data_IF_980022294150
#
_entry.id   IF_980022294150
#
_cell.length_a   1.000
_cell.length_b   1.000
_cell.length_c   1.000
_cell.angle_alpha   90.00
_cell.angle_beta   90.00
_cell.angle_gamma   90.00
#
_symmetry.space_group_name_H-M   'P 1'
#
loop_
_entity.id
_entity.type
_entity.pdbx_description
1 polymer ?
#
# COMPACT_ATOMS: atom_id res chain seq x y z
N UNK A 1 2.15 22.51 -4.48
CA UNK A 1 1.34 22.49 -5.67
C UNK A 1 0.28 21.64 -4.21
N UNK A 2 -1.27 22.45 -3.98
CA UNK A 2 -2.27 21.84 -4.02
C UNK A 2 -2.71 20.77 -4.80
N UNK A 3 -2.75 19.79 -4.68
CA UNK A 3 -2.76 18.93 -5.37
C UNK A 3 -4.02 18.14 -4.74
N UNK A 4 -5.42 17.62 -5.51
CA UNK A 4 -6.72 16.87 -5.16
C UNK A 4 -6.85 16.19 -4.15
N UNK A 5 -5.61 16.28 -2.93
CA UNK A 5 -5.95 15.18 -1.91
C UNK A 5 -6.46 15.33 -0.54
N UNK A 6 -7.61 14.39 0.10
CA UNK A 6 -8.10 14.66 1.45
C UNK A 6 -6.57 15.14 2.36
N UNK A 7 -5.30 15.12 2.14
CA UNK A 7 -4.96 15.51 3.01
C UNK A 7 -3.37 15.54 2.43
N UNK A 8 -2.50 16.51 2.79
CA UNK A 8 -0.92 16.37 2.41
C UNK A 8 -0.38 15.27 2.50
N UNK A 9 -0.02 14.82 1.36
CA UNK A 9 0.83 13.32 0.95
C UNK A 9 2.19 13.38 1.89
N UNK A 10 2.77 14.44 2.25
CA UNK A 10 3.89 14.84 2.64
C UNK A 10 4.07 15.37 4.15
N UNK A 11 2.51 15.19 4.85
CA UNK A 11 2.19 15.44 6.30
C UNK A 11 2.17 13.88 6.91
N UNK A 12 1.84 14.60 8.23
CA UNK A 12 1.99 13.60 9.25
C UNK A 12 0.91 12.16 8.62
N UNK A 13 -0.27 12.52 8.29
CA UNK A 13 -1.10 11.19 7.91
C UNK A 13 -0.25 10.50 6.36
N UNK A 14 0.06 11.40 5.76
CA UNK A 14 0.56 10.80 4.79
C UNK A 14 2.20 10.37 4.90
N UNK A 15 3.51 10.76 4.30
CA UNK A 15 4.51 10.13 4.18
C UNK A 15 5.90 10.60 5.18
N UNK A 16 4.95 11.55 6.24
CA UNK A 16 5.72 12.50 7.70
C UNK A 16 7.12 12.83 7.41
N UNK A 17 6.84 13.93 6.27
CA UNK A 17 8.31 14.21 5.86
C UNK A 17 8.95 13.59 4.98
N UNK A 18 8.29 12.47 4.18
CA UNK A 18 8.97 11.21 3.07
C UNK A 18 9.94 10.31 3.86
N UNK A 19 9.39 10.41 5.21
CA UNK A 19 9.83 9.03 5.85
C UNK A 19 9.36 7.91 5.91
N UNK A 20 8.01 7.64 5.60
CA UNK A 20 7.31 6.64 5.11
C UNK A 20 7.11 6.40 3.86
N UNK A 21 6.65 5.56 3.26
CA UNK A 21 6.14 5.05 2.24
C UNK A 21 5.26 3.95 1.79
N UNK A 22 4.81 3.90 0.54
CA UNK A 22 3.75 2.62 -0.15
C UNK A 22 3.14 2.05 1.48
N UNK A 23 3.90 0.96 2.13
CA UNK A 23 3.06 -0.36 2.97
C UNK A 23 3.09 0.58 4.20
N UNK A 24 4.46 0.99 4.04
CA UNK A 24 4.20 1.79 5.81
C UNK A 24 3.25 2.91 5.79
N UNK A 25 2.57 3.36 4.57
CA UNK A 25 1.44 4.17 4.88
C UNK A 25 0.35 3.53 4.42
N UNK A 26 0.16 2.59 4.07
CA UNK A 26 -1.29 1.91 3.84
C UNK A 26 -1.11 1.01 5.19
N UNK A 27 -0.13 -0.17 6.22
CA UNK A 27 -0.21 -0.36 7.45
C UNK A 27 -0.70 0.61 8.52
N UNK A 28 -0.98 1.87 8.25
CA UNK A 28 -0.81 3.14 9.22
C UNK A 28 -2.39 3.08 9.10
N UNK A 29 -3.08 2.93 8.52
CA UNK A 29 -5.16 3.03 8.16
C UNK A 29 -5.55 2.11 8.64
N UNK A 30 -4.98 0.93 9.46
CA UNK A 30 -5.32 -0.13 9.83
C UNK A 30 -5.20 -0.69 11.26
N UNK A 31 -5.71 -0.96 12.06
CA UNK A 31 -5.33 -1.96 13.66
C UNK A 31 -5.40 -3.38 13.38
N UNK A 32 -4.16 -3.78 13.81
CA UNK A 32 -4.30 -5.51 13.78
C UNK A 32 -5.28 -6.21 14.62
N UNK A 33 -5.42 -5.77 15.70
CA UNK A 33 -5.96 -6.00 16.28
C UNK A 33 -7.78 -6.13 16.17
N UNK A 34 -8.04 -4.90 15.97
CA UNK A 34 -9.05 -4.01 15.41
C UNK A 34 -10.44 -4.63 14.45
N UNK A 35 -9.24 -4.48 13.07
CA UNK A 35 -9.57 -3.76 11.89
C UNK A 35 -9.43 -5.52 10.88
N UNK A 36 -8.86 -6.83 11.50
CA UNK A 36 -9.13 -7.67 10.85
C UNK A 36 -10.15 -8.81 11.33
N UNK A 37 -11.29 -9.17 10.58
CA UNK A 37 -10.76 -9.33 9.02
C UNK A 37 -11.42 -8.05 8.16
N UNK A 38 -10.38 -7.79 7.19
CA UNK A 38 -10.27 -6.67 6.87
C UNK A 38 -10.96 -6.46 4.94
N UNK A 39 -12.68 -5.55 4.72
CA UNK A 39 -13.14 -6.05 3.51
C UNK A 39 -12.47 -4.85 2.85
N UNK A 40 -11.97 -5.61 1.78
CA UNK A 40 -11.32 -4.62 0.61
C UNK A 40 -12.18 -3.65 -0.20
N UNK A 41 -13.32 -3.65 -0.22
CA UNK A 41 -14.11 -2.55 -0.99
C UNK A 41 -14.75 -1.68 0.49
N UNK A 42 -14.84 -2.38 1.55
CA UNK A 42 -14.97 -0.91 2.93
C UNK A 42 -13.71 -0.63 2.74
N UNK A 43 -12.72 -0.80 3.05
CA UNK A 43 -11.24 -0.14 3.26
C UNK A 43 -10.87 1.09 1.94
N UNK A 44 -11.50 0.66 0.74
CA UNK A 44 -10.90 1.06 -0.63
C UNK A 44 -12.54 2.13 -0.18
N UNK A 45 -13.53 2.11 -0.02
CA UNK A 45 -14.38 3.32 -0.03
C UNK A 45 -13.80 4.35 1.28
N UNK A 46 -13.45 4.06 1.87
CA UNK A 46 -12.63 4.91 3.69
C UNK A 46 -11.89 5.77 2.67
N UNK A 47 -10.77 4.68 2.31
CA UNK A 47 -9.38 5.57 2.07
C UNK A 47 -9.11 5.32 0.57
N UNK A 48 -9.82 4.93 -0.12
CA UNK A 48 -8.79 5.40 -1.91
C UNK A 48 -8.82 6.54 -2.02
N UNK A 49 -9.35 7.65 -2.08
CA UNK A 49 -8.98 9.12 -1.93
C UNK A 49 -7.12 9.20 -1.63
N UNK A 50 -6.84 8.46 -0.38
CA UNK A 50 -5.69 9.06 0.28
C UNK A 50 -4.57 8.98 -0.63
N UNK A 51 -3.69 9.48 -0.66
CA UNK A 51 -2.51 9.99 -0.92
C UNK A 51 -1.04 8.72 -0.54
N UNK A 52 -1.16 7.75 -1.20
CA UNK A 52 0.02 6.82 -1.38
C UNK A 52 1.66 7.41 -1.56
N UNK A 53 2.34 7.94 -0.94
CA UNK A 53 3.78 8.07 -2.03
C UNK A 53 4.27 6.49 -2.17
N UNK A 54 4.72 6.45 -3.30
CA UNK A 54 5.42 4.64 -3.15
C UNK A 54 6.63 5.15 -3.58
N UNK A 55 7.12 6.51 -4.01
CA UNK A 55 8.50 6.93 -3.83
C UNK A 55 9.07 8.03 -4.02
N UNK A 56 10.30 8.89 -3.88
CA UNK A 56 10.96 10.47 -4.06
C UNK A 56 9.63 10.95 -5.16
N UNK A 57 9.56 10.58 -5.22
CA UNK A 57 8.66 11.22 -6.80
C UNK A 57 7.34 10.95 -7.20
N UNK A 58 6.70 10.15 -7.16
CA UNK A 58 5.87 9.63 -7.44
C UNK A 58 4.85 9.46 -6.26
N UNK A 59 3.29 9.81 -6.10
CA UNK A 59 1.84 9.77 -5.42
C UNK A 59 1.39 9.32 -5.98
N UNK A 60 0.25 8.43 -5.56
CA UNK A 60 -0.98 7.60 -6.42
C UNK A 60 -1.73 7.77 -4.90
N UNK A 61 -3.24 7.19 -5.78
CA UNK A 61 -4.49 7.04 -4.68
C UNK A 61 -4.10 5.40 -4.21
N UNK A 62 -4.59 5.44 -3.00
CA UNK A 62 -5.23 3.87 -2.80
C UNK A 62 -5.83 3.09 -3.24
N UNK A 63 -6.90 3.73 -3.81
CA UNK A 63 -7.55 3.05 -4.93
C UNK A 63 -6.84 2.80 -6.28
N UNK A 64 -5.98 3.26 -6.26
CA UNK A 64 -4.91 3.40 -7.78
C UNK A 64 -4.30 1.39 -7.39
N UNK A 65 -3.71 1.41 -6.28
CA UNK A 65 -3.34 0.10 -6.11
C UNK A 65 -3.77 -1.15 -5.32
N UNK A 66 -4.97 -0.66 -5.63
CA UNK A 66 -5.96 -1.56 -4.74
C UNK A 66 -6.71 -2.33 -6.00
N UNK A 67 -7.23 -1.57 -7.52
CA UNK A 67 -7.48 -2.28 -8.60
C UNK A 67 -6.62 -2.99 -8.92
N UNK A 68 -5.64 -3.40 -8.52
CA UNK A 68 -4.74 -4.95 -8.89
C UNK A 68 -4.76 -5.77 -7.49
N UNK A 69 -5.67 -5.22 -6.49
CA UNK A 69 -6.02 -6.20 -5.46
C UNK A 69 -7.40 -7.24 -5.97
N UNK A 70 -7.07 -8.43 -6.40
CA UNK A 70 -7.87 -10.14 -6.58
C UNK A 70 -8.70 -10.09 -5.12
N UNK A 71 -8.10 -9.72 -4.24
CA UNK A 71 -8.73 -10.59 -3.02
C UNK A 71 -10.20 -9.00 -2.35
N UNK A 72 -11.04 -10.32 -1.67
CA UNK A 72 -11.80 -9.23 -1.32
C UNK A 72 -11.85 -9.22 0.14
N UNK A 73 -11.25 -10.15 0.69
CA UNK A 73 -11.01 -9.85 2.46
C UNK A 73 -9.65 -10.62 2.63
N UNK A 74 -8.99 -9.61 3.74
CA UNK A 74 -8.20 -9.77 4.26
C UNK A 74 -8.34 -10.64 6.11
N UNK A 75 -7.38 -11.95 6.29
CA UNK A 75 -7.76 -12.20 7.61
C UNK A 75 -6.59 -11.85 8.11
N UNK A 76 -5.52 -11.65 8.11
CA UNK A 76 -4.48 -10.69 8.63
C UNK A 76 -3.92 -9.63 8.07
N UNK A 77 -2.93 -8.78 8.81
CA UNK A 77 -2.29 -7.65 8.06
C UNK A 77 -1.36 -8.41 7.13
N UNK A 78 -0.68 -9.20 7.91
CA UNK A 78 0.11 -9.97 6.63
C UNK A 78 0.08 -10.18 5.41
N UNK A 79 -1.78 -10.94 5.35
CA UNK A 79 -2.07 -11.35 3.96
C UNK A 79 -2.83 -9.84 2.96
N UNK A 80 -2.89 -9.40 3.75
CA UNK A 80 -3.02 -7.65 3.18
C UNK A 80 -1.29 -7.24 2.73
N UNK A 81 -0.46 -7.44 3.50
CA UNK A 81 0.86 -6.52 3.02
C UNK A 81 1.26 -7.92 2.00
N UNK A 82 0.54 -9.26 1.74
CA UNK A 82 0.98 -9.91 0.46
C UNK A 82 0.69 -9.62 -0.49
N UNK A 83 -1.00 -9.16 -0.48
CA UNK A 83 -1.49 -8.39 -1.62
C UNK A 83 -1.58 -7.44 -2.14
N UNK A 84 -1.16 -6.06 -1.57
CA UNK A 84 -1.08 -5.27 -1.38
C UNK A 84 0.40 -5.23 -2.10
N UNK A 85 1.70 -6.04 -2.27
CA UNK A 85 2.49 -6.34 -2.53
C UNK A 85 3.00 -6.74 -3.92
N UNK A 86 1.89 -7.74 -4.11
CA UNK A 86 1.63 -8.13 -5.45
C UNK A 86 1.33 -6.86 -6.14
N UNK A 87 -0.10 -6.61 -5.80
CA UNK A 87 -0.50 -5.60 -6.72
C UNK A 87 0.74 -4.04 -7.13
N UNK A 88 1.55 -4.01 -6.05
CA UNK A 88 2.70 -2.92 -6.23
C UNK A 88 3.78 -3.70 -7.41
N UNK A 89 3.81 -4.85 -7.66
CA UNK A 89 4.25 -5.76 -8.63
C UNK A 89 3.72 -5.49 -10.34
N UNK A 90 2.26 -5.73 -10.00
CA UNK A 90 1.41 -6.20 -11.39
C UNK A 90 0.95 -4.37 -11.83
N UNK A 91 1.06 -3.56 -10.85
CA UNK A 91 0.43 -2.23 -11.21
C UNK A 91 1.87 -1.30 -11.56
N UNK A 92 3.42 -1.79 -11.90
CA UNK A 92 4.34 -1.49 -12.09
C UNK A 92 4.86 0.36 -11.45
N UNK A 93 4.08 0.20 -10.10
CA UNK A 93 4.02 0.86 -8.96
C UNK A 93 5.72 1.33 -8.44
N UNK A 94 6.43 -0.05 -8.62
CA UNK A 94 8.08 0.17 -8.13
C UNK A 94 8.75 0.08 -9.49
N UNK A 95 9.69 0.71 -9.28
CA UNK A 95 10.69 1.28 -10.41
C UNK A 95 11.95 0.19 -10.48
N UNK A 96 11.95 -0.48 -9.16
CA UNK A 96 13.45 -1.39 -9.32
C UNK A 96 12.42 -2.67 -9.11
N UNK A 97 12.10 -3.67 -9.95
CA UNK A 97 12.72 -4.78 -9.98
C UNK A 97 13.20 -5.84 -10.23
N UNK A 98 13.42 -6.51 -9.40
CA UNK A 98 15.06 -7.47 -8.44
C UNK A 98 14.68 -8.55 -9.82
N UNK A 99 15.65 -8.34 -10.74
CA UNK A 99 15.82 -9.35 -12.30
C UNK A 99 16.69 -10.40 -11.22
N UNK A 100 16.26 -11.43 -10.98
CA UNK A 100 16.90 -12.69 -10.24
C UNK A 100 15.74 -14.30 -10.42
N UNK A 101 16.72 -14.80 -10.72
CA UNK A 101 16.15 -16.38 -10.50
C UNK A 101 16.01 -16.60 -8.85
N UNK A 102 14.52 -17.02 -8.47
CA UNK A 102 14.31 -16.91 -6.85
C UNK A 102 15.53 -17.95 -6.23
N UNK A 103 16.28 -16.94 -5.19
CA UNK A 103 17.33 -17.78 -4.81
C UNK A 103 16.63 -18.61 -3.73
N UNK A 104 17.38 -20.00 -4.13
CA UNK A 104 17.30 -21.73 -2.72
C UNK A 104 16.80 -20.85 -1.68
N UNK A 105 16.03 -21.03 -1.27
CA UNK A 105 16.09 -20.59 0.08
C UNK A 105 16.75 -21.54 1.03
N UNK A 106 17.82 -20.82 1.42
CA UNK A 106 18.69 -21.20 2.16
C UNK A 106 17.85 -21.60 3.88
N UNK A 107 17.39 -22.55 3.80
CA UNK A 107 17.04 -22.44 5.57
C UNK A 107 18.35 -22.47 6.75
N UNK A 108 18.58 -21.79 7.34
CA UNK A 108 19.43 -22.19 8.51
C UNK A 108 19.18 -23.06 9.58
#
# INVERSE_FOLDING_TARGET
MSSDWPHDPDGEEGSEGMRKYDMAIIAKKVDEEEDFPLERDEFVAEYGDDPIRVNYQRVVSLSDIFEYVDQSEFETITDMHKAVGAAMREGDFWEYHPKGANPEKKRA
#
